data_IF_071635061675
#
_entry.id   IF_071635061675
#
_cell.length_a   1.000
_cell.length_b   1.000
_cell.length_c   1.000
_cell.angle_alpha   90.00
_cell.angle_beta   90.00
_cell.angle_gamma   90.00
#
_symmetry.space_group_name_H-M   'P 1'
#
loop_
_entity.id
_entity.type
_entity.pdbx_description
1 polymer ?
#
# COMPACT_ATOMS: atom_id res chain seq x y z
N UNK A 1 44.66 51.65 78.32
CA UNK A 1 43.83 53.20 78.04
C UNK A 1 42.28 52.60 77.74
N UNK A 2 41.43 53.18 78.85
CA UNK A 2 40.05 52.83 78.54
C UNK A 2 39.16 53.82 77.73
N UNK A 3 39.13 53.41 76.72
CA UNK A 3 38.04 54.39 75.64
C UNK A 3 37.05 55.73 76.56
N UNK A 4 37.69 56.55 76.11
CA UNK A 4 37.18 58.10 76.11
C UNK A 4 35.28 57.91 76.15
N UNK A 5 34.63 58.95 77.01
CA UNK A 5 32.89 58.73 76.49
C UNK A 5 32.36 59.09 75.05
N UNK A 6 33.24 59.97 74.57
CA UNK A 6 32.50 60.38 73.11
C UNK A 6 33.19 59.46 72.03
N UNK A 7 34.60 58.52 72.51
CA UNK A 7 34.87 57.54 71.55
C UNK A 7 33.81 56.45 71.49
N UNK A 8 33.07 55.93 72.69
CA UNK A 8 31.82 54.88 72.94
C UNK A 8 30.49 55.75 71.89
N UNK A 9 30.46 57.00 72.12
CA UNK A 9 28.83 57.62 71.41
C UNK A 9 29.10 57.46 70.10
N UNK A 10 29.98 57.52 69.42
CA UNK A 10 30.60 57.65 68.24
C UNK A 10 29.85 56.11 67.36
N UNK A 11 30.69 55.54 68.05
CA UNK A 11 31.11 53.78 67.93
C UNK A 11 29.68 53.35 67.79
N UNK A 12 28.80 53.74 68.98
CA UNK A 12 27.56 53.71 69.28
C UNK A 12 26.39 54.11 67.51
N UNK A 13 26.93 55.47 67.65
CA UNK A 13 26.17 55.51 66.28
C UNK A 13 26.14 55.03 65.11
N UNK A 14 27.71 54.90 64.74
CA UNK A 14 27.88 53.66 63.80
C UNK A 14 27.35 52.27 63.78
N UNK A 15 27.81 51.69 64.78
CA UNK A 15 26.45 50.56 64.79
C UNK A 15 25.28 50.52 64.50
N UNK A 16 24.72 51.98 64.98
CA UNK A 16 23.79 51.68 65.33
C UNK A 16 22.81 51.95 63.46
N UNK A 17 23.80 52.47 62.46
CA UNK A 17 23.76 52.82 60.90
C UNK A 17 23.96 51.41 60.63
N UNK A 18 24.62 51.27 61.08
CA UNK A 18 25.17 49.65 59.92
C UNK A 18 24.04 48.58 60.32
N UNK A 19 23.45 48.51 61.61
CA UNK A 19 22.30 47.84 61.94
C UNK A 19 21.20 47.89 60.99
N UNK A 20 20.86 49.59 61.00
CA UNK A 20 19.37 50.39 60.06
C UNK A 20 20.39 49.26 58.47
N UNK A 21 21.11 49.79 58.10
CA UNK A 21 21.58 49.53 56.75
C UNK A 21 21.31 47.59 56.47
N UNK A 22 21.65 46.93 57.16
CA UNK A 22 21.50 45.71 57.85
C UNK A 22 19.67 45.27 57.53
N UNK A 23 19.10 45.84 58.15
CA UNK A 23 17.47 45.62 58.03
C UNK A 23 16.71 45.74 56.75
N UNK A 24 17.68 46.94 56.25
CA UNK A 24 16.98 47.58 54.87
C UNK A 24 17.18 46.37 54.09
N UNK A 25 18.41 46.01 53.94
CA UNK A 25 19.16 44.93 53.08
C UNK A 25 18.33 43.40 53.43
N UNK A 26 17.92 43.07 54.31
CA UNK A 26 17.14 42.22 54.45
C UNK A 26 15.92 41.98 54.43
N UNK A 27 14.94 43.50 54.83
CA UNK A 27 13.71 43.53 53.86
C UNK A 27 13.69 43.53 52.14
N UNK A 28 14.78 43.87 51.84
CA UNK A 28 15.11 44.17 50.33
C UNK A 28 15.29 42.59 49.21
N UNK A 29 15.77 41.85 50.17
CA UNK A 29 16.47 40.41 50.42
C UNK A 29 15.59 39.30 50.38
N UNK A 30 14.58 39.57 51.03
CA UNK A 30 12.84 38.97 51.71
C UNK A 30 12.15 39.67 50.24
N UNK A 31 11.82 40.45 49.95
CA UNK A 31 11.30 41.18 49.01
C UNK A 31 11.63 40.85 47.85
N UNK A 32 12.78 40.92 47.38
CA UNK A 32 13.45 40.13 46.05
C UNK A 32 12.92 38.65 45.96
N UNK A 33 12.85 37.74 47.16
CA UNK A 33 12.76 36.21 47.36
C UNK A 33 11.00 35.88 46.89
N UNK A 34 10.28 36.91 47.50
CA UNK A 34 9.01 36.63 47.48
C UNK A 34 8.60 37.05 45.47
N UNK A 35 9.40 38.31 45.22
CA UNK A 35 9.08 38.44 43.86
C UNK A 35 9.48 37.43 42.72
N UNK A 36 10.61 36.61 42.70
CA UNK A 36 11.27 35.86 42.32
C UNK A 36 10.63 33.96 42.45
N UNK A 37 10.44 34.19 43.43
CA UNK A 37 8.67 33.03 43.61
C UNK A 37 7.62 33.46 42.83
N UNK A 38 7.53 34.15 42.78
CA UNK A 38 6.08 34.55 42.29
C UNK A 38 6.24 34.35 40.69
N UNK A 39 7.55 35.05 39.57
CA UNK A 39 7.51 34.86 38.75
C UNK A 39 8.08 33.39 38.38
N UNK A 40 8.98 33.02 39.17
CA UNK A 40 8.53 31.37 39.34
C UNK A 40 7.00 30.58 38.64
N UNK A 41 6.23 31.05 39.44
CA UNK A 41 4.94 30.29 39.70
C UNK A 41 4.07 30.51 38.38
N UNK A 42 4.21 31.86 38.21
CA UNK A 42 3.65 32.41 36.13
C UNK A 42 4.50 31.81 35.28
N UNK A 43 5.83 31.72 35.27
CA UNK A 43 6.59 30.81 34.83
C UNK A 43 6.16 29.32 34.12
N UNK A 44 6.14 28.78 35.32
CA UNK A 44 5.65 27.21 35.48
C UNK A 44 4.35 26.97 34.67
N UNK A 45 3.25 28.09 35.08
CA UNK A 45 1.82 27.76 34.80
C UNK A 45 1.79 28.48 33.15
N UNK A 46 2.75 29.26 32.74
CA UNK A 46 3.23 29.63 31.24
C UNK A 46 3.24 28.36 30.28
N UNK A 47 4.54 27.68 30.68
CA UNK A 47 5.04 26.05 30.09
C UNK A 47 3.88 25.36 30.53
N UNK A 48 2.98 25.26 31.32
CA UNK A 48 1.86 24.34 31.62
C UNK A 48 0.75 24.43 30.39
N UNK A 49 0.42 25.54 30.45
CA UNK A 49 -0.42 26.09 29.19
C UNK A 49 0.50 25.82 27.70
N UNK A 50 1.45 26.15 27.73
CA UNK A 50 2.02 25.64 26.25
C UNK A 50 2.39 24.52 25.87
N UNK A 51 2.44 24.03 26.98
CA UNK A 51 2.27 22.03 26.95
C UNK A 51 1.07 21.31 26.74
N UNK A 52 -0.12 22.10 26.43
CA UNK A 52 -1.40 21.67 26.90
C UNK A 52 -1.46 21.97 25.23
N UNK A 53 -1.26 23.03 24.65
CA UNK A 53 -1.53 23.56 23.65
C UNK A 53 -0.58 22.87 22.41
N UNK A 54 0.76 22.16 23.00
CA UNK A 54 1.16 21.69 22.15
C UNK A 54 0.79 20.00 21.84
N UNK A 55 0.26 19.79 22.48
CA UNK A 55 -0.68 18.41 22.69
C UNK A 55 -1.78 18.15 22.16
N UNK A 56 -2.69 18.90 22.25
CA UNK A 56 -3.80 19.87 21.86
C UNK A 56 -3.94 20.09 19.88
N UNK A 57 -3.25 20.49 19.75
CA UNK A 57 -2.43 20.81 18.22
C UNK A 57 -2.40 19.44 17.41
N UNK A 58 -1.15 18.46 17.83
CA UNK A 58 -0.72 17.59 17.24
C UNK A 58 -1.77 16.33 17.25
N UNK A 59 -2.70 16.65 18.26
CA UNK A 59 -4.16 15.85 18.25
C UNK A 59 -4.68 16.24 17.31
N UNK A 60 -4.84 17.82 16.92
CA UNK A 60 -6.16 18.01 15.92
C UNK A 60 -5.31 17.75 14.19
N UNK A 61 -4.02 17.58 14.39
CA UNK A 61 -3.12 17.49 13.10
C UNK A 61 -3.47 16.29 13.05
N UNK A 62 -3.45 15.28 13.72
CA UNK A 62 -3.23 13.99 13.90
C UNK A 62 -5.16 13.45 13.36
N UNK A 63 -5.47 14.07 13.81
CA UNK A 63 -7.32 13.93 13.81
C UNK A 63 -7.35 14.00 12.43
N UNK A 64 -7.21 15.90 11.56
CA UNK A 64 -7.43 16.01 10.33
C UNK A 64 -6.54 15.04 9.45
N UNK A 65 -5.74 14.66 9.49
CA UNK A 65 -4.92 13.33 8.38
C UNK A 65 -5.58 12.31 8.48
N UNK A 66 -6.38 11.83 9.43
CA UNK A 66 -6.69 10.69 9.90
C UNK A 66 -8.06 10.65 8.66
N UNK A 67 -8.92 11.84 8.92
CA UNK A 67 -9.76 12.02 7.80
C UNK A 67 -9.39 12.04 6.34
N UNK A 68 -8.31 13.03 6.36
CA UNK A 68 -8.08 13.09 4.90
C UNK A 68 -7.35 11.71 4.38
N UNK A 69 -6.69 10.48 5.14
CA UNK A 69 -6.32 9.20 4.96
C UNK A 69 -7.81 8.65 4.35
N UNK A 70 -8.43 8.63 4.65
CA UNK A 70 -10.07 7.79 4.91
C UNK A 70 -10.63 8.13 3.33
N UNK A 71 -11.11 9.70 3.00
CA UNK A 71 -11.50 10.19 2.07
C UNK A 71 -10.55 9.93 1.10
N UNK A 72 -9.46 9.68 1.01
CA UNK A 72 -8.20 9.63 0.04
C UNK A 72 -8.69 7.78 -0.55
N UNK A 73 -8.82 6.77 0.82
CA UNK A 73 -8.94 5.71 0.27
C UNK A 73 -10.25 5.39 -0.20
N UNK A 74 -11.57 6.11 0.01
CA UNK A 74 -12.39 5.89 -0.85
C UNK A 74 -12.56 6.29 -2.07
N UNK A 75 -11.83 7.74 -2.28
CA UNK A 75 -11.82 8.25 -3.66
C UNK A 75 -11.07 6.69 -4.49
N UNK A 76 -9.91 6.78 -3.64
CA UNK A 76 -8.86 5.64 -4.67
C UNK A 76 -9.95 4.38 -4.94
N UNK A 77 -10.41 4.03 -3.85
CA UNK A 77 -11.63 2.92 -4.41
C UNK A 77 -12.43 2.96 -5.30
N UNK A 78 -13.26 3.65 -4.94
CA UNK A 78 -14.04 4.45 -6.44
C UNK A 78 -13.11 4.34 -7.80
N UNK A 79 -12.32 4.93 -7.53
CA UNK A 79 -11.42 5.10 -9.24
C UNK A 79 -11.17 3.81 -9.89
N UNK A 80 -10.34 2.76 -8.72
CA UNK A 80 -10.38 1.37 -8.86
C UNK A 80 -11.35 0.52 -9.40
N UNK A 81 -12.93 0.57 -8.78
CA UNK A 81 -14.01 0.10 -9.46
C UNK A 81 -14.18 0.61 -10.75
N UNK A 82 -14.26 2.05 -10.95
CA UNK A 82 -14.18 2.90 -12.16
C UNK A 82 -13.38 1.87 -13.37
N UNK A 83 -12.50 2.24 -13.16
CA UNK A 83 -11.56 1.00 -13.95
C UNK A 83 -11.55 -0.05 -14.07
N UNK A 84 -12.17 -0.73 -13.19
CA UNK A 84 -12.63 -1.98 -13.70
C UNK A 84 -13.44 -2.51 -14.60
N UNK A 85 -14.23 -1.86 -13.90
CA UNK A 85 -15.88 -1.43 -15.09
C UNK A 85 -15.54 -1.63 -16.50
N UNK A 86 -14.60 -0.09 -16.82
CA UNK A 86 -14.73 0.45 -17.78
C UNK A 86 -13.65 -0.73 -18.63
N UNK A 87 -12.47 -1.59 -17.94
CA UNK A 87 -11.81 -2.02 -18.80
C UNK A 87 -12.34 -4.00 -19.27
N UNK A 88 -12.96 -4.22 -18.35
CA UNK A 88 -14.27 -5.53 -18.81
C UNK A 88 -15.39 -4.79 -20.19
N UNK A 89 -15.34 -3.89 -19.81
CA UNK A 89 -16.78 -3.57 -21.13
C UNK A 89 -15.47 -2.84 -22.24
N UNK A 90 -14.38 -2.76 -22.30
CA UNK A 90 -13.68 -2.63 -23.55
C UNK A 90 -13.39 -3.97 -23.60
N UNK A 91 -12.96 -4.59 -22.66
CA UNK A 91 -12.23 -6.06 -22.96
C UNK A 91 -13.84 -7.30 -23.75
N UNK A 92 -15.09 -7.08 -23.39
CA UNK A 92 -16.29 -7.23 -24.10
C UNK A 92 -16.54 -6.89 -25.20
N UNK A 93 -16.15 -5.47 -25.53
CA UNK A 93 -15.97 -4.76 -27.14
C UNK A 93 -14.96 -5.43 -27.64
N UNK A 94 -13.76 -5.46 -27.72
CA UNK A 94 -12.71 -6.09 -28.29
C UNK A 94 -13.00 -7.95 -28.17
N UNK A 95 -13.97 -8.48 -27.54
CA UNK A 95 -14.34 -9.70 -27.74
C UNK A 95 -15.32 -10.13 -29.22
N UNK A 96 -16.37 -8.94 -28.65
CA UNK A 96 -17.35 -8.48 -29.78
C UNK A 96 -16.83 -8.43 -31.00
N UNK A 97 -15.90 -7.27 -31.66
CA UNK A 97 -15.04 -7.35 -32.54
C UNK A 97 -14.33 -8.62 -33.03
N UNK A 98 -13.51 -9.48 -32.06
CA UNK A 98 -13.30 -10.91 -32.63
C UNK A 98 -13.88 -11.62 -33.23
N UNK A 99 -14.96 -11.78 -32.24
CA UNK A 99 -15.95 -12.73 -33.01
C UNK A 99 -16.60 -12.28 -34.10
N UNK A 100 -16.46 -10.65 -34.60
CA UNK A 100 -17.29 -10.35 -35.89
C UNK A 100 -16.21 -10.80 -37.06
N UNK A 101 -15.07 -10.76 -36.63
CA UNK A 101 -14.35 -11.14 -37.76
C UNK A 101 -13.50 -12.25 -37.59
N UNK A 102 -13.70 -12.89 -36.86
CA UNK A 102 -13.58 -14.54 -36.50
C UNK A 102 -14.58 -15.32 -37.66
N UNK A 103 -15.91 -14.94 -37.63
CA UNK A 103 -16.92 -15.69 -38.12
C UNK A 103 -17.49 -15.73 -39.72
N UNK A 104 -16.26 -14.40 -40.06
CA UNK A 104 -16.32 -14.61 -41.42
C UNK A 104 -15.17 -14.86 -42.55
N UNK A 105 -14.13 -15.76 -41.98
CA UNK A 105 -13.31 -16.86 -42.39
C UNK A 105 -13.72 -18.24 -41.82
N UNK A 106 -14.76 -18.73 -41.95
CA UNK A 106 -15.15 -20.25 -42.54
C UNK A 106 -14.86 -20.51 -43.19
N UNK A 107 -13.86 -21.80 -42.94
CA UNK A 107 -13.04 -22.44 -43.77
C UNK A 107 -13.73 -23.12 -44.52
N UNK A 108 -13.61 -23.73 -45.64
CA UNK A 108 -14.33 -24.14 -46.85
C UNK A 108 -14.17 -25.72 -46.75
N UNK A 109 -14.88 -26.89 -46.94
CA UNK A 109 -14.98 -27.86 -46.97
C UNK A 109 -13.92 -28.48 -46.93
N UNK A 110 -13.05 -28.28 -48.40
CA UNK A 110 -11.57 -28.34 -48.25
C UNK A 110 -11.00 -28.60 -47.50
N UNK A 111 -10.39 -26.53 -47.04
CA UNK A 111 -9.56 -26.63 -45.89
C UNK A 111 -10.05 -27.38 -44.70
N UNK A 112 -11.22 -27.57 -44.14
CA UNK A 112 -11.51 -28.25 -43.42
C UNK A 112 -10.90 -29.53 -42.81
N UNK A 113 -10.98 -30.50 -44.09
CA UNK A 113 -10.45 -31.75 -44.41
C UNK A 113 -8.59 -31.85 -44.37
N UNK A 114 -8.08 -30.76 -44.85
CA UNK A 114 -6.89 -30.57 -44.92
C UNK A 114 -6.41 -29.88 -43.52
N UNK A 115 -7.03 -29.64 -42.35
CA UNK A 115 -6.60 -28.75 -41.39
C UNK A 115 -6.89 -30.02 -40.35
N UNK A 116 -7.77 -30.90 -40.39
CA UNK A 116 -8.30 -32.16 -39.78
C UNK A 116 -7.19 -33.00 -40.13
N UNK A 117 -6.71 -33.09 -41.23
CA UNK A 117 -5.68 -34.08 -41.61
C UNK A 117 -4.43 -33.67 -40.75
N UNK A 118 -4.13 -32.69 -41.26
CA UNK A 118 -2.08 -31.93 -40.13
C UNK A 118 -2.18 -32.11 -39.02
N UNK A 119 -4.33 -31.61 -38.41
CA UNK A 119 -3.88 -32.03 -36.99
C UNK A 119 -3.75 -33.82 -36.70
N UNK A 120 -4.67 -34.65 -37.07
CA UNK A 120 -4.42 -36.04 -36.80
C UNK A 120 -2.73 -36.33 -36.43
N UNK A 121 -1.97 -36.14 -38.22
CA UNK A 121 -0.84 -36.26 -38.19
C UNK A 121 0.28 -35.64 -36.72
N UNK A 122 -0.36 -34.58 -36.69
CA UNK A 122 0.55 -33.90 -35.68
C UNK A 122 0.22 -34.52 -33.82
N UNK A 123 -1.00 -34.52 -34.23
CA UNK A 123 -1.34 -35.71 -32.88
C UNK A 123 -0.64 -36.99 -32.57
N UNK A 124 -0.81 -37.91 -33.81
CA UNK A 124 -0.05 -39.15 -34.09
C UNK A 124 1.51 -38.64 -33.86
N UNK A 125 1.86 -38.33 -34.46
CA UNK A 125 3.72 -37.74 -33.95
C UNK A 125 3.60 -37.22 -32.55
N UNK A 126 3.48 -37.39 -31.67
CA UNK A 126 3.81 -37.40 -29.88
C UNK A 126 5.00 -36.66 -29.92
N UNK A 127 6.17 -37.10 -31.08
CA UNK A 127 6.92 -36.94 -30.99
C UNK A 127 7.56 -35.70 -30.99
N UNK A 128 6.65 -34.92 -31.72
CA UNK A 128 6.87 -33.52 -31.86
C UNK A 128 5.85 -32.35 -30.71
N UNK A 129 5.08 -32.94 -30.02
CA UNK A 129 4.42 -32.13 -29.15
C UNK A 129 5.11 -32.38 -27.63
N UNK A 130 5.18 -31.00 -26.82
CA UNK A 130 6.00 -30.93 -26.14
C UNK A 130 5.08 -31.48 -24.47
N UNK A 131 5.42 -32.70 -24.20
CA UNK A 131 4.16 -33.11 -23.17
C UNK A 131 4.88 -32.72 -22.00
N UNK A 132 4.50 -31.93 -21.20
CA UNK A 132 5.33 -31.81 -19.31
C UNK A 132 4.99 -32.77 -18.70
N UNK A 133 5.29 -33.16 -17.15
CA UNK A 133 4.87 -33.83 -16.42
C UNK A 133 4.44 -35.21 -17.02
N UNK A 134 5.05 -36.14 -18.07
CA UNK A 134 4.71 -37.57 -18.84
C UNK A 134 4.87 -38.01 -17.79
N UNK A 135 4.02 -38.75 -16.87
CA UNK A 135 5.10 -39.76 -15.61
C UNK A 135 4.01 -40.76 -15.82
N UNK A 136 4.89 -41.97 -15.46
CA UNK A 136 3.76 -43.20 -15.39
C UNK A 136 3.01 -43.61 -14.25
N UNK A 137 2.14 -42.48 -13.96
CA UNK A 137 0.85 -43.18 -12.73
C UNK A 137 -0.22 -42.88 -13.23
N UNK A 138 -1.34 -43.78 -13.01
CA UNK A 138 -2.87 -44.31 -13.25
C UNK A 138 -3.52 -42.76 -12.97
N UNK A 139 -2.85 -41.62 -13.35
CA UNK A 139 -3.38 -40.22 -13.01
C UNK A 139 -2.74 -39.63 -13.95
N UNK A 140 -3.34 -39.26 -15.32
CA UNK A 140 -3.15 -38.03 -16.33
C UNK A 140 -2.54 -36.82 -15.88
N UNK A 141 -1.56 -36.55 -15.71
CA UNK A 141 -1.29 -34.63 -14.92
C UNK A 141 -0.09 -34.31 -16.40
N UNK A 142 0.06 -35.07 -17.28
CA UNK A 142 0.06 -34.67 -18.66
C UNK A 142 -0.35 -33.15 -18.85
N UNK A 143 0.94 -32.13 -19.44
CA UNK A 143 0.57 -31.11 -20.45
C UNK A 143 0.92 -31.10 -21.64
N UNK A 144 0.27 -31.08 -22.49
CA UNK A 144 0.21 -30.66 -23.65
C UNK A 144 0.59 -29.50 -24.46
N UNK A 145 1.82 -29.11 -24.51
CA UNK A 145 2.20 -27.39 -25.00
C UNK A 145 1.96 -27.51 -26.72
N UNK A 146 1.57 -26.49 -27.15
CA UNK A 146 1.43 -26.63 -28.37
C UNK A 146 1.59 -25.05 -28.97
N UNK A 147 2.43 -24.45 -29.89
CA UNK A 147 2.51 -23.75 -30.49
C UNK A 147 1.08 -23.02 -31.47
N UNK A 148 1.09 -21.55 -30.79
CA UNK A 148 -0.22 -20.70 -31.00
C UNK A 148 -1.07 -21.52 -32.46
N UNK A 149 -0.42 -21.22 -33.76
CA UNK A 149 -0.89 -21.70 -35.34
C UNK A 149 -1.32 -22.96 -34.59
N UNK A 150 -1.05 -24.26 -34.29
CA UNK A 150 -1.52 -25.33 -34.13
C UNK A 150 -3.12 -25.47 -33.61
N UNK A 151 -2.96 -24.45 -32.37
CA UNK A 151 -4.19 -23.68 -31.51
C UNK A 151 -5.20 -23.37 -32.31
N UNK A 152 -5.12 -22.47 -33.29
CA UNK A 152 -5.72 -21.60 -34.24
C UNK A 152 -6.48 -22.45 -34.99
N UNK A 153 -5.78 -23.45 -35.33
CA UNK A 153 -6.73 -24.75 -36.16
C UNK A 153 -7.68 -25.35 -35.74
N UNK A 154 -7.62 -25.91 -34.42
CA UNK A 154 -8.71 -26.74 -33.62
C UNK A 154 -9.48 -25.40 -33.61
N UNK A 155 -9.17 -24.04 -33.59
CA UNK A 155 -10.47 -23.26 -32.81
C UNK A 155 -11.20 -22.79 -34.31
N UNK A 156 -10.36 -22.75 -34.94
CA UNK A 156 -10.97 -22.85 -36.72
C UNK A 156 -11.60 -23.56 -37.06
N UNK A 157 -11.83 -24.98 -36.91
CA UNK A 157 -12.65 -25.91 -36.61
C UNK A 157 -13.77 -26.24 -35.52
N UNK A 158 -13.68 -24.87 -34.68
CA UNK A 158 -14.57 -25.33 -32.89
C UNK A 158 -14.62 -26.42 -32.40
N UNK A 159 -13.40 -26.40 -31.98
CA UNK A 159 -13.24 -27.96 -31.56
C UNK A 159 -12.03 -27.52 -30.46
N UNK A 160 -12.21 -27.77 -29.17
CA UNK A 160 -11.05 -27.69 -27.91
C UNK A 160 -9.48 -28.62 -28.40
N UNK A 161 -8.54 -27.78 -28.31
CA UNK A 161 -7.35 -28.64 -28.56
C UNK A 161 -7.25 -29.49 -26.93
N UNK A 162 -6.64 -30.73 -27.20
CA UNK A 162 -6.48 -31.66 -26.44
C UNK A 162 -5.20 -30.89 -25.47
N UNK A 163 -5.67 -31.02 -23.80
CA UNK A 163 -4.67 -30.41 -23.02
C UNK A 163 -3.63 -31.50 -22.61
N UNK A 164 -4.63 -32.77 -22.32
CA UNK A 164 -3.82 -33.74 -21.57
C UNK A 164 -3.77 -35.08 -22.98
N UNK A 165 -2.10 -36.04 -22.47
CA UNK A 165 -2.51 -36.45 -23.49
C UNK A 165 -3.06 -38.07 -23.33
N UNK A 166 -3.80 -38.01 -22.21
CA UNK A 166 -5.37 -39.23 -22.64
C UNK A 166 -5.80 -38.59 -23.25
N UNK A 167 -6.39 -37.51 -23.86
CA UNK A 167 -7.32 -36.77 -24.63
C UNK A 167 -7.05 -36.82 -26.36
N UNK A 168 -6.28 -37.21 -26.02
CA UNK A 168 -5.20 -37.24 -27.74
C UNK A 168 -6.01 -38.20 -28.67
N UNK A 169 -6.08 -39.25 -28.04
CA UNK A 169 -6.69 -40.34 -29.04
C UNK A 169 -8.67 -40.24 -29.26
N UNK A 170 -8.64 -39.27 -28.00
CA UNK A 170 -10.60 -39.09 -28.65
C UNK A 170 -10.29 -37.85 -29.56
N UNK A 171 -9.46 -36.81 -29.27
CA UNK A 171 -9.69 -35.96 -30.27
C UNK A 171 -9.36 -36.39 -31.70
N UNK A 172 -8.19 -37.61 -32.14
CA UNK A 172 -7.76 -37.82 -33.34
C UNK A 172 -9.14 -38.46 -33.87
N UNK A 173 -9.76 -39.58 -33.00
CA UNK A 173 -11.19 -39.34 -33.03
C UNK A 173 -12.13 -39.05 -33.89
N UNK A 174 -12.19 -37.80 -33.40
CA UNK A 174 -13.57 -36.85 -33.26
C UNK A 174 -12.59 -35.90 -34.30
N UNK A 175 -11.70 -36.08 -34.84
CA UNK A 175 -10.84 -35.29 -36.00
C UNK A 175 -11.45 -36.38 -37.35
N UNK A 176 -11.52 -37.29 -37.10
CA UNK A 176 -11.54 -38.27 -38.25
C UNK A 176 -12.57 -38.47 -38.58
N UNK A 177 -13.59 -37.93 -37.87
CA UNK A 177 -15.21 -38.20 -38.04
C UNK A 177 -15.80 -36.72 -39.10
N UNK A 178 -14.67 -35.61 -39.13
CA UNK A 178 -14.92 -34.48 -39.48
C UNK A 178 -14.63 -34.46 -40.78
N UNK A 179 -13.68 -35.68 -41.08
CA UNK A 179 -13.18 -35.73 -42.99
C UNK A 179 -14.65 -36.79 -43.60
#
# INVERSE_FOLDING_TARGET
>A
MEPTPEQCKESIKETQKSIRQLQKAMQEAKQKKQDTSAKMDILNSEYGKLAQLRLDHAESIKSEWQVYCKEQRAIRKADAEKRQVEFDEELSAQDKERKKTWNKKKMTSKQKIEACQQLIELLKDQKNLEIVNDTDFHIDTSIIMMPSSTMELFWALDIDPPIMKSEIDSTITLLSQMI
#
